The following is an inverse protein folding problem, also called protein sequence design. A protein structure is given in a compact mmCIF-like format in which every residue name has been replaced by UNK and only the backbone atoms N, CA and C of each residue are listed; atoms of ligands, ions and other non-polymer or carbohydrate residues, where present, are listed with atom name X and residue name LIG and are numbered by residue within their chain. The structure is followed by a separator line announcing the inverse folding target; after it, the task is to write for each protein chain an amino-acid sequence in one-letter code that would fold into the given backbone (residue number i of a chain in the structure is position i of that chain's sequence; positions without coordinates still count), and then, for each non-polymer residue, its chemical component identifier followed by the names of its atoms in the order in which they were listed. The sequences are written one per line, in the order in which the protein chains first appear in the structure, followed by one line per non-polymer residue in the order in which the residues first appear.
data_IF_332230610638
#
_entry.id   IF_332230610638
#
_cell.length_a   1.000
_cell.length_b   1.000
_cell.length_c   1.000
_cell.angle_alpha   90.00
_cell.angle_beta   90.00
_cell.angle_gamma   90.00
#
_symmetry.space_group_name_H-M   'P 1'
#
loop_
_entity.id
_entity.type
_entity.pdbx_description
1 polymer ?
#
# COMPACT_ATOMS: atom_id res chain seq x y z
N UNK A 1 -7.28 12.07 -15.72
CA UNK A 1 -6.64 12.45 -14.71
C UNK A 1 -5.70 11.35 -13.94
N UNK A 2 -4.43 11.60 -13.77
CA UNK A 2 -3.22 10.83 -13.50
C UNK A 2 -3.77 10.59 -11.97
N UNK A 3 -3.98 9.67 -11.55
CA UNK A 3 -3.72 9.28 -9.91
C UNK A 3 -2.04 8.71 -9.27
N UNK A 4 -1.90 9.49 -8.41
CA UNK A 4 -0.56 8.95 -7.44
C UNK A 4 -0.63 7.54 -7.12
N UNK A 5 -1.67 6.87 -6.84
CA UNK A 5 -1.66 5.98 -6.26
C UNK A 5 -1.23 4.47 -7.46
N UNK A 6 -0.50 3.98 -7.23
CA UNK A 6 0.09 2.87 -8.49
C UNK A 6 -0.65 1.63 -8.38
N UNK A 7 -1.74 0.83 -9.30
CA UNK A 7 -1.77 -0.12 -9.62
C UNK A 7 -0.47 -1.25 -8.75
N UNK A 8 0.05 -2.30 -8.28
CA UNK A 8 0.66 -3.04 -8.14
C UNK A 8 -0.10 -4.71 -8.49
N UNK A 9 0.93 -5.06 -9.20
CA UNK A 9 0.83 -6.24 -10.16
C UNK A 9 2.03 -7.41 -10.16
N UNK A 10 1.70 -8.52 -10.00
CA UNK A 10 2.77 -9.12 -10.13
C UNK A 10 3.77 -8.79 -11.05
N UNK A 11 3.60 -8.50 -12.46
CA UNK A 11 4.21 -8.37 -13.61
C UNK A 11 5.09 -7.17 -13.27
N UNK A 12 4.52 -5.94 -12.39
CA UNK A 12 5.24 -4.74 -12.27
C UNK A 12 5.73 -4.77 -11.19
N UNK A 13 5.58 -5.89 -10.13
CA UNK A 13 6.05 -5.59 -8.42
C UNK A 13 7.41 -5.40 -8.68
N UNK A 14 8.71 -5.95 -9.10
CA UNK A 14 9.98 -5.39 -9.20
C UNK A 14 10.26 -4.24 -9.43
N UNK A 15 9.53 -3.63 -10.55
CA UNK A 15 9.84 -2.38 -10.93
C UNK A 15 9.01 -1.20 -9.87
N UNK A 16 7.96 -1.73 -9.67
CA UNK A 16 7.09 -0.91 -8.97
C UNK A 16 7.08 -0.25 -7.62
N UNK A 17 8.42 -1.87 -6.76
CA UNK A 17 8.32 -1.99 -5.12
C UNK A 17 9.69 -1.92 -5.09
N UNK A 18 10.52 -2.97 -5.77
CA UNK A 18 11.58 -3.20 -5.35
C UNK A 18 12.71 -2.60 -5.65
N UNK A 19 12.30 -2.40 -6.98
CA UNK A 19 13.59 -0.85 -7.75
C UNK A 19 12.97 0.27 -6.93
N UNK A 20 12.08 0.78 -6.60
CA UNK A 20 11.73 1.83 -6.12
C UNK A 20 12.43 2.19 -4.53
N UNK A 21 13.26 3.55 -4.84
CA UNK A 21 14.18 3.63 -3.43
C UNK A 21 13.18 4.06 -2.62
N UNK A 22 12.24 4.96 -2.94
CA UNK A 22 11.22 5.47 -1.67
C UNK A 22 10.71 4.62 -1.28
N UNK A 23 10.11 5.00 0.36
CA UNK A 23 9.15 4.12 1.28
C UNK A 23 7.72 3.45 0.05
N UNK A 24 7.38 2.42 -0.09
CA UNK A 24 6.30 2.01 -1.02
C UNK A 24 4.97 1.78 -0.02
N UNK A 25 4.10 2.74 0.45
CA UNK A 25 2.60 2.03 1.23
C UNK A 25 1.94 1.44 0.17
N UNK A 26 1.51 0.20 0.79
CA UNK A 26 0.89 -0.36 -0.26
C UNK A 26 -0.35 -0.94 0.71
N UNK A 27 -1.65 -1.20 -0.13
CA UNK A 27 -2.84 -1.43 0.66
C UNK A 27 -3.08 -2.58 -0.06
N UNK A 28 -3.20 -3.66 1.06
CA UNK A 28 -3.57 -4.90 0.63
C UNK A 28 -5.06 -5.60 0.90
N UNK A 29 -5.68 -5.69 0.25
CA UNK A 29 -7.71 -6.02 0.74
C UNK A 29 -8.40 -6.10 -0.52
N UNK A 30 -9.51 -7.42 -0.45
CA UNK A 30 -10.53 -7.25 -1.64
C UNK A 30 -11.35 -6.00 -1.64
N UNK A 31 -11.84 -6.19 -3.14
CA UNK A 31 -12.68 -4.86 -3.62
C UNK A 31 -14.22 -5.27 -2.79
N UNK A 32 -14.05 -4.90 -1.38
CA UNK A 32 -15.08 -4.81 -0.91
C UNK A 32 -16.45 -3.90 -0.88
N UNK A 33 -17.38 -3.44 0.25
CA UNK A 33 -17.37 -2.32 0.84
C UNK A 33 -17.05 -1.12 1.09
N UNK A 34 -15.96 -1.86 2.24
CA UNK A 34 -14.91 -0.47 2.70
C UNK A 34 -13.83 -0.57 1.52
N UNK A 35 -13.56 -1.00 0.50
CA UNK A 35 -13.05 -0.41 -0.52
C UNK A 35 -12.79 0.85 -0.85
N UNK A 36 -13.58 1.33 -1.63
CA UNK A 36 -13.85 2.65 -2.31
C UNK A 36 -13.57 3.88 -1.01
N UNK A 37 -13.84 4.01 0.22
CA UNK A 37 -13.19 4.67 1.48
C UNK A 37 -11.97 4.50 1.41
N UNK A 38 -11.49 3.31 1.73
CA UNK A 38 -9.75 3.24 2.07
C UNK A 38 -8.80 3.60 0.71
N UNK A 39 -9.45 3.44 -0.46
CA UNK A 39 -8.99 4.14 -1.37
C UNK A 39 -8.68 5.94 -1.87
N UNK A 40 -10.18 6.13 -0.63
CA UNK A 40 -9.94 7.84 -0.69
C UNK A 40 -8.64 8.34 0.23
N UNK A 41 -8.99 7.36 1.48
CA UNK A 41 -7.74 7.67 2.54
C UNK A 41 -6.26 7.22 1.62
N UNK A 42 -5.66 6.92 1.17
CA UNK A 42 -4.83 6.20 0.51
C UNK A 42 -4.28 7.31 -0.32
N UNK A 43 -5.08 7.87 -1.50
CA UNK A 43 -5.04 8.64 -2.16
C UNK A 43 -4.65 10.25 -1.59
N UNK A 44 -5.23 10.81 -0.56
CA UNK A 44 -4.87 11.37 0.13
C UNK A 44 -3.41 11.83 0.83
N UNK A 45 -2.92 10.84 1.33
CA UNK A 45 -1.82 10.34 1.73
C UNK A 45 -1.01 10.24 0.48
N UNK A 46 -1.11 9.72 -0.88
CA UNK A 46 -0.58 10.01 -1.80
C UNK A 46 -0.10 11.08 -2.35
N UNK A 47 -1.10 12.14 -2.50
CA UNK A 47 -0.66 13.76 -2.59
C UNK A 47 -0.04 14.23 -1.56
N UNK A 48 -0.30 14.10 -0.28
CA UNK A 48 0.26 15.00 0.57
C UNK A 48 2.26 14.45 0.66
N UNK A 49 2.36 13.05 0.67
CA UNK A 49 3.66 12.84 0.54
C UNK A 49 4.32 12.20 -1.10
N UNK A 50 3.56 12.99 -1.71
CA UNK A 50 4.18 12.57 -3.44
C UNK A 50 5.49 12.46 -3.60
N UNK A 51 6.30 13.18 -2.74
CA UNK A 51 7.74 13.12 -2.97
C UNK A 51 8.76 12.48 -2.21
N UNK A 52 8.09 11.78 -1.15
CA UNK A 52 9.08 10.85 0.13
C UNK A 52 8.38 9.66 0.03
N UNK A 53 7.17 9.19 -0.63
CA UNK A 53 6.26 7.57 -0.16
C UNK A 53 5.68 8.00 -1.79
N UNK A 54 6.12 6.34 -2.07
CA UNK A 54 4.83 5.98 -3.07
C UNK A 54 3.71 5.24 -2.60
N UNK A 55 2.74 5.19 -2.99
CA UNK A 55 1.71 4.63 -2.47
C UNK A 55 1.06 3.92 -3.40
N UNK A 56 0.72 2.41 -3.47
CA UNK A 56 0.57 1.20 -4.57
C UNK A 56 -0.75 0.49 -3.54
N UNK A 57 -1.45 0.20 -4.67
CA UNK A 57 -2.84 -0.34 -4.84
C UNK A 57 -2.53 -1.59 -5.00
N UNK A 58 -2.53 -3.02 -4.32
CA UNK A 58 -2.41 -4.16 -5.30
C UNK A 58 -3.74 -4.47 -6.22
N UNK A 59 -3.36 -5.13 -7.39
CA UNK A 59 -4.35 -5.51 -8.17
C UNK A 59 -4.74 -6.81 -7.58
N UNK A 60 -6.62 -7.30 -7.74
CA UNK A 60 -7.27 -8.29 -7.02
C UNK A 60 -6.47 -9.47 -7.05
N UNK A 61 -5.92 -9.88 -8.41
CA UNK A 61 -5.52 -11.14 -8.55
C UNK A 61 -4.50 -11.47 -8.32
N UNK A 62 -3.69 -10.34 -7.65
CA UNK A 62 -2.18 -10.44 -6.93
C UNK A 62 -2.20 -10.92 -5.39
N UNK A 63 -3.80 -10.71 -5.08
CA UNK A 63 -3.98 -10.16 -3.60
C UNK A 63 -3.41 -11.54 -2.67
N UNK A 64 -3.45 -12.59 -3.11
CA UNK A 64 -3.27 -13.88 -2.52
C UNK A 64 -2.04 -14.41 -2.44
N UNK A 65 -1.21 -14.37 -3.65
CA UNK A 65 0.44 -14.23 -3.68
C UNK A 65 0.96 -13.49 -2.66
N UNK A 66 0.85 -11.96 -3.00
CA UNK A 66 1.03 -11.08 -2.05
C UNK A 66 1.08 -11.18 -0.17
N UNK A 67 0.06 -11.85 0.20
CA UNK A 67 -0.39 -12.40 1.48
C UNK A 67 0.53 -13.42 2.17
N UNK A 68 0.33 -14.30 1.19
CA UNK A 68 1.56 -15.69 1.15
C UNK A 68 2.96 -14.90 1.09
N UNK A 69 3.65 -13.98 0.57
CA UNK A 69 4.95 -13.77 0.55
C UNK A 69 5.00 -12.75 1.54
N UNK A 70 4.40 -11.60 2.17
CA UNK A 70 4.56 -11.39 3.33
C UNK A 70 3.74 -11.63 4.62
N UNK A 71 3.05 -12.73 4.25
CA UNK A 71 2.37 -13.82 6.04
C UNK A 71 1.44 -12.29 6.39
N UNK A 72 0.58 -12.05 5.36
CA UNK A 72 -0.61 -11.04 5.56
C UNK A 72 -1.68 -12.22 6.10
N UNK A 73 -2.21 -11.88 7.00
CA UNK A 73 -2.78 -12.78 7.97
C UNK A 73 -4.43 -12.29 8.13
N UNK A 74 -4.88 -11.08 7.86
CA UNK A 74 -6.31 -10.73 7.29
C UNK A 74 -5.89 -9.32 6.43
N UNK A 75 -7.17 -8.87 6.11
CA UNK A 75 -7.57 -7.45 5.47
C UNK A 75 -8.80 -6.49 6.17
N UNK A 76 -8.14 -5.13 5.86
CA UNK A 76 -7.26 -4.80 5.30
C UNK A 76 -6.23 -4.60 6.20
N UNK A 77 -5.06 -4.47 5.19
CA UNK A 77 -3.77 -4.63 5.75
C UNK A 77 -2.61 -3.40 4.69
N UNK A 78 -2.27 -2.50 5.39
CA UNK A 78 -1.47 -1.51 5.23
C UNK A 78 0.37 -1.99 5.45
N UNK A 79 0.67 -2.20 4.55
CA UNK A 79 2.45 -2.27 4.86
C UNK A 79 3.09 -1.30 3.87
N UNK A 80 4.33 -0.91 4.66
CA UNK A 80 5.50 0.02 3.73
C UNK A 80 6.62 -1.08 4.12
N UNK A 81 6.83 -1.02 2.66
CA UNK A 81 7.92 -1.34 1.90
C UNK A 81 8.97 -0.71 1.47
N UNK A 82 10.25 -1.03 1.80
CA UNK A 82 11.54 -0.33 1.65
C UNK A 82 12.32 -1.59 0.79
N UNK A 83 12.52 -1.10 -0.52
CA UNK A 83 13.47 -1.64 -1.59
C UNK A 83 12.68 -3.10 -1.58
N UNK A 84 11.14 -3.51 -1.10
CA UNK A 84 10.50 -4.99 -0.92
C UNK A 84 10.64 -5.39 -0.03
N UNK A 85 11.87 -4.74 1.00
CA UNK A 85 11.78 -5.19 2.39
C UNK A 85 10.53 -4.65 3.27
N UNK A 86 9.85 -5.05 4.27
CA UNK A 86 8.61 -5.12 5.13
C UNK A 86 9.35 -3.71 6.23
N UNK A 87 8.75 -2.46 6.74
CA UNK A 87 9.11 -1.79 7.58
C UNK A 87 8.17 -1.22 8.48
N UNK A 88 6.82 -1.60 8.05
CA UNK A 88 5.75 -1.94 9.12
C UNK A 88 4.58 -2.35 8.26
N UNK A 89 3.67 -2.52 9.26
CA UNK A 89 2.46 -2.80 9.28
C UNK A 89 1.24 -2.01 10.01
N UNK A 90 -0.09 -2.63 9.39
CA UNK A 90 -1.01 -2.17 10.58
C UNK A 90 -2.18 -2.87 9.90
N UNK A 91 -3.31 -3.81 10.39
CA UNK A 91 -3.96 -4.33 10.29
C UNK A 91 -5.11 -3.54 10.54
N UNK A 92 -6.42 -3.73 9.73
CA UNK A 92 -7.44 -2.82 10.13
C UNK A 92 -7.61 -1.70 9.12
N UNK A 93 -8.92 -0.94 9.14
CA UNK A 93 -9.62 0.10 8.51
C UNK A 93 -8.97 1.01 8.38
N UNK A 94 -8.33 1.93 7.91
CA UNK A 94 -7.34 3.29 8.19
C UNK A 94 -8.20 4.50 8.27
N UNK A 95 -7.85 5.62 8.80
CA UNK A 95 -7.69 7.56 8.69
C UNK A 95 -6.64 7.94 8.11
N UNK A 96 -6.25 8.52 7.79
CA UNK A 96 -5.27 9.47 7.52
C UNK A 96 -4.71 9.79 8.46
N UNK A 97 -4.96 10.23 10.06
CA UNK A 97 -4.00 10.01 11.23
C UNK A 97 -3.52 8.73 10.99
N UNK A 98 -4.34 8.10 11.45
CA UNK A 98 -3.33 6.54 11.36
C UNK A 98 -2.53 5.91 10.75
N UNK A 99 -2.36 6.43 9.39
CA UNK A 99 -1.49 5.94 8.34
C UNK A 99 -0.55 7.33 8.22
N UNK A 100 -0.98 8.59 8.61
CA UNK A 100 0.58 9.49 8.88
C UNK A 100 1.24 8.93 10.31
N UNK A 101 0.57 8.29 10.98
CA UNK A 101 1.34 8.10 12.20
C UNK A 101 2.35 6.94 12.25
N UNK A 102 1.95 5.93 11.02
CA UNK A 102 2.50 4.63 10.55
C UNK A 102 3.65 5.17 9.58
N UNK A 103 3.54 5.94 8.78
CA UNK A 103 4.42 6.59 7.52
C UNK A 103 6.03 7.27 8.54
N UNK A 104 5.66 8.11 9.87
CA UNK A 104 6.41 8.65 10.80
C UNK A 104 7.09 7.69 11.61
N UNK A 105 7.19 6.05 11.68
CA UNK A 105 7.83 5.29 12.28
C UNK A 105 8.58 4.52 11.51
N UNK A 106 8.46 4.93 10.06
CA UNK A 106 9.59 4.32 9.02
C UNK A 106 10.71 4.97 9.11
#
# INVERSE_FOLDING_TARGET
MKTLVSLIRSENFEQEVIAEKRPVLVLCMPRDEEFPKQVEVIEVIARKYSTELKVGLLQEDFIEAFKKNYSVVGTPTFLILVEGKERGRMLGLADQEMLTDLISHV
#
